data_IF_931311776657
#
_entry.id   IF_931311776657
#
_cell.length_a   1.000
_cell.length_b   1.000
_cell.length_c   1.000
_cell.angle_alpha   90.00
_cell.angle_beta   90.00
_cell.angle_gamma   90.00
#
_symmetry.space_group_name_H-M   'P 1'
#
loop_
_entity.id
_entity.type
_entity.pdbx_description
1 polymer ?
#
# COMPACT_ATOMS: atom_id res chain seq x y z
N UNK A 1 -56.68 15.21 39.54
CA UNK A 1 -56.25 14.49 38.37
C UNK A 1 -55.30 15.39 37.78
N UNK A 2 -53.89 14.62 38.23
CA UNK A 2 -52.17 15.73 37.16
C UNK A 2 -52.34 14.72 35.70
N UNK A 3 -52.34 15.41 34.36
CA UNK A 3 -52.29 14.96 33.33
C UNK A 3 -50.87 13.75 33.04
N UNK A 4 -50.66 13.54 32.23
CA UNK A 4 -49.42 12.39 32.42
C UNK A 4 -48.35 13.21 31.69
N UNK A 5 -47.16 13.38 32.36
CA UNK A 5 -45.67 13.82 31.17
C UNK A 5 -46.00 12.98 30.19
N UNK A 6 -45.82 13.89 28.71
CA UNK A 6 -45.23 13.49 27.62
C UNK A 6 -43.88 12.87 27.67
N UNK A 7 -43.84 11.90 27.32
CA UNK A 7 -42.03 11.14 26.87
C UNK A 7 -42.01 12.49 25.68
N UNK A 8 -40.60 13.04 26.31
CA UNK A 8 -39.82 13.59 25.00
C UNK A 8 -39.09 12.36 24.26
N UNK A 9 -39.25 11.51 22.90
CA UNK A 9 -39.30 11.12 22.23
C UNK A 9 -37.70 11.63 21.77
N UNK A 10 -36.58 11.50 22.55
CA UNK A 10 -35.20 12.01 21.91
C UNK A 10 -34.83 11.34 20.63
N UNK A 11 -35.32 11.72 19.56
CA UNK A 11 -34.75 12.05 18.29
C UNK A 11 -33.59 12.08 18.23
N UNK A 12 -32.67 11.26 18.10
CA UNK A 12 -30.91 10.91 18.34
C UNK A 12 -30.65 11.88 17.29
N UNK A 13 -30.39 13.04 17.29
CA UNK A 13 -30.04 13.75 15.83
C UNK A 13 -28.52 13.22 15.58
N UNK A 14 -28.33 12.97 14.24
CA UNK A 14 -27.88 11.86 13.27
C UNK A 14 -26.32 12.76 13.41
N UNK A 15 -25.32 11.83 14.08
CA UNK A 15 -23.58 12.44 14.26
C UNK A 15 -23.53 13.55 13.27
N UNK A 16 -22.38 14.65 13.30
CA UNK A 16 -22.07 15.45 12.48
C UNK A 16 -21.26 14.72 11.80
N UNK A 17 -20.81 15.03 10.18
CA UNK A 17 -19.69 14.17 9.79
C UNK A 17 -18.26 14.12 10.15
N UNK A 18 -17.96 15.64 10.70
CA UNK A 18 -16.77 15.52 11.80
C UNK A 18 -16.70 14.62 12.65
N UNK A 19 -18.05 14.70 13.62
CA UNK A 19 -17.57 12.85 14.74
C UNK A 19 -17.64 11.90 13.88
N UNK A 20 -18.55 11.36 13.15
CA UNK A 20 -18.42 10.71 12.47
C UNK A 20 -16.97 10.07 11.33
N UNK A 21 -16.33 10.97 11.27
CA UNK A 21 -14.93 10.75 10.56
C UNK A 21 -13.88 10.64 12.20
N UNK A 22 -13.84 11.15 12.38
CA UNK A 22 -13.29 11.04 14.21
C UNK A 22 -13.85 9.66 14.41
N UNK A 23 -15.06 9.44 14.36
CA UNK A 23 -15.56 7.70 14.88
C UNK A 23 -15.06 6.84 14.18
N UNK A 24 -14.66 7.00 12.58
CA UNK A 24 -14.45 5.74 11.35
C UNK A 24 -12.79 5.57 11.97
N UNK A 25 -11.97 6.91 11.91
CA UNK A 25 -10.52 6.80 12.71
C UNK A 25 -10.15 6.22 13.91
N UNK A 26 -11.26 6.40 15.12
CA UNK A 26 -11.08 5.69 16.01
C UNK A 26 -11.35 3.93 15.50
N UNK A 27 -12.27 3.76 15.15
CA UNK A 27 -12.66 2.12 14.07
C UNK A 27 -11.94 2.09 14.10
N UNK A 28 -10.89 2.20 12.77
CA UNK A 28 -9.45 1.88 11.65
C UNK A 28 -8.63 1.45 13.44
N UNK A 29 -8.34 2.46 14.13
CA UNK A 29 -6.84 2.01 15.15
C UNK A 29 -7.80 0.90 15.98
N UNK A 30 -8.90 0.86 16.26
CA UNK A 30 -9.33 -0.40 17.13
C UNK A 30 -9.50 -1.82 16.25
N UNK A 31 -9.23 -1.49 15.23
CA UNK A 31 -9.28 -2.72 13.97
C UNK A 31 -7.77 -3.17 13.73
N UNK A 32 -6.60 -2.45 14.65
CA UNK A 32 -5.86 -2.50 14.39
C UNK A 32 -4.42 -2.08 13.06
N UNK A 33 -5.66 -0.83 12.68
CA UNK A 33 -4.65 -0.06 11.48
C UNK A 33 -3.74 1.17 12.19
N UNK A 34 -2.56 1.52 11.64
CA UNK A 34 -1.87 2.29 12.08
C UNK A 34 -2.17 3.52 11.35
N UNK A 35 -2.46 3.72 10.40
CA UNK A 35 -2.93 5.16 9.81
C UNK A 35 -4.17 4.43 9.10
N UNK A 36 -5.28 6.05 9.15
CA UNK A 36 -6.82 6.17 8.62
C UNK A 36 -6.88 7.68 8.46
N UNK A 37 -7.16 8.04 7.01
CA UNK A 37 -7.45 9.33 6.71
C UNK A 37 -8.56 8.96 5.44
N UNK A 38 -9.30 10.22 5.25
CA UNK A 38 -10.11 10.24 3.76
C UNK A 38 -10.17 11.06 3.06
N UNK A 39 -10.38 10.57 2.09
CA UNK A 39 -9.73 11.64 0.79
C UNK A 39 -10.75 11.58 -0.46
N UNK A 40 -10.86 12.76 -1.30
CA UNK A 40 -11.76 12.91 -2.34
C UNK A 40 -11.39 12.22 -3.37
N UNK A 41 -12.34 12.40 -4.35
CA UNK A 41 -12.27 11.39 -5.35
C UNK A 41 -11.71 11.61 -6.91
N UNK A 42 -10.72 13.35 -6.80
CA UNK A 42 -10.31 13.93 -7.68
C UNK A 42 -9.17 13.50 -7.33
N UNK A 43 -8.32 12.87 -8.46
CA UNK A 43 -6.84 12.57 -9.07
C UNK A 43 -5.91 12.73 -10.40
N UNK A 44 -6.85 14.28 -10.74
CA UNK A 44 -6.38 14.47 -12.19
C UNK A 44 -5.02 14.99 -12.53
N UNK A 45 -3.80 15.03 -11.79
CA UNK A 45 -2.24 15.26 -12.32
C UNK A 45 -2.00 13.73 -11.97
N UNK A 46 -2.29 12.88 -11.09
CA UNK A 46 -2.02 11.44 -10.86
C UNK A 46 -3.08 10.95 -11.98
N UNK A 47 -3.70 11.25 -12.88
CA UNK A 47 -4.30 10.72 -13.93
C UNK A 47 -3.63 10.96 -15.59
N UNK A 48 -2.39 12.23 -15.53
CA UNK A 48 -1.94 12.52 -16.66
C UNK A 48 -0.55 11.74 -16.21
N UNK A 49 -0.13 11.84 -15.28
CA UNK A 49 1.01 11.09 -15.00
C UNK A 49 1.05 9.88 -14.86
N UNK A 50 -0.04 9.04 -14.38
CA UNK A 50 -0.39 7.36 -15.17
C UNK A 50 -0.33 7.45 -16.51
N UNK A 51 -0.70 8.47 -17.18
CA UNK A 51 -1.55 8.29 -18.94
C UNK A 51 0.15 8.52 -19.76
N UNK A 52 0.96 9.02 -18.82
CA UNK A 52 2.06 9.65 -19.81
C UNK A 52 2.98 8.06 -19.01
N UNK A 53 2.78 7.61 -18.05
CA UNK A 53 4.03 6.76 -17.56
C UNK A 53 3.27 5.09 -18.93
N UNK A 54 1.99 5.10 -18.94
CA UNK A 54 1.34 4.07 -19.84
C UNK A 54 1.86 4.39 -21.11
N UNK A 55 2.01 5.89 -21.78
CA UNK A 55 2.05 5.90 -23.19
C UNK A 55 3.49 5.95 -23.57
N UNK A 56 4.46 5.67 -22.49
CA UNK A 56 6.26 5.38 -23.08
C UNK A 56 6.28 4.31 -22.46
N UNK A 57 5.26 3.25 -22.43
CA UNK A 57 5.79 1.80 -21.76
C UNK A 57 6.55 1.06 -21.01
N UNK A 58 6.53 2.58 -19.93
CA UNK A 58 7.53 2.13 -18.65
C UNK A 58 6.80 0.84 -17.39
N UNK A 59 5.72 0.39 -17.75
CA UNK A 59 5.09 -0.35 -17.46
C UNK A 59 5.02 -1.91 -17.38
N UNK A 60 6.16 -2.55 -18.90
CA UNK A 60 6.84 -3.67 -19.08
C UNK A 60 5.58 -4.37 -19.57
N UNK A 61 5.72 -5.47 -19.24
CA UNK A 61 4.22 -6.60 -19.76
C UNK A 61 2.76 -6.69 -18.74
N UNK A 62 2.89 -5.87 -17.91
CA UNK A 62 2.04 -5.17 -17.16
C UNK A 62 0.63 -4.97 -17.47
N UNK A 63 0.10 -5.80 -18.54
CA UNK A 63 -0.72 -4.87 -19.86
C UNK A 63 -2.46 -4.72 -18.57
N UNK A 64 -2.12 -4.98 -17.51
CA UNK A 64 -3.28 -5.31 -16.76
C UNK A 64 -3.33 -3.74 -16.32
N UNK A 65 -2.27 -2.88 -16.31
CA UNK A 65 -1.80 -1.40 -16.04
C UNK A 65 -2.75 -0.58 -16.97
N UNK A 66 -3.08 -0.91 -18.28
CA UNK A 66 -3.57 -0.45 -19.11
C UNK A 66 -4.71 -0.66 -19.52
N UNK A 67 -5.51 -2.00 -19.46
CA UNK A 67 -6.64 -2.57 -19.51
C UNK A 67 -7.74 -1.78 -18.85
N UNK A 68 -7.40 -1.31 -17.72
CA UNK A 68 -8.59 -0.48 -16.83
C UNK A 68 -9.11 0.80 -17.41
N UNK A 69 -7.79 1.72 -18.70
CA UNK A 69 -7.60 2.60 -18.75
C UNK A 69 -7.69 3.71 -17.94
N UNK A 70 -8.44 4.64 -17.36
CA UNK A 70 -8.58 5.86 -16.49
C UNK A 70 -9.24 5.84 -15.48
N UNK A 71 -10.23 4.26 -15.85
CA UNK A 71 -11.04 4.04 -14.27
C UNK A 71 -9.70 3.94 -13.14
N UNK A 72 -8.89 3.70 -13.37
CA UNK A 72 -7.90 3.47 -11.93
C UNK A 72 -7.76 5.28 -11.41
N UNK A 73 -7.64 6.21 -11.99
CA UNK A 73 -8.11 7.44 -11.38
C UNK A 73 -9.33 7.77 -11.11
N UNK A 74 -10.17 7.31 -11.65
CA UNK A 74 -11.48 8.17 -11.45
C UNK A 74 -12.16 6.98 -10.50
N UNK A 75 -12.39 7.10 -9.59
CA UNK A 75 -13.00 6.42 -8.44
C UNK A 75 -14.47 6.45 -8.36
N UNK A 76 -15.28 7.17 -9.07
CA UNK A 76 -16.91 7.34 -9.23
C UNK A 76 -17.28 6.55 -10.30
N UNK A 77 -15.86 6.78 -11.49
CA UNK A 77 -16.55 5.94 -12.73
C UNK A 77 -16.46 4.65 -12.16
N UNK A 78 -15.32 4.02 -11.52
CA UNK A 78 -15.34 2.75 -11.49
C UNK A 78 -16.08 1.79 -10.10
N UNK A 79 -16.75 2.82 -9.56
CA UNK A 79 -18.11 2.04 -8.41
C UNK A 79 -19.15 3.97 -8.62
N UNK A 80 -19.68 3.60 -8.97
CA UNK A 80 -21.00 5.17 -9.50
C UNK A 80 -21.52 5.18 -7.54
N UNK A 81 -21.73 6.39 -7.52
CA UNK A 81 -21.95 6.79 -6.05
C UNK A 81 -20.88 6.98 -4.95
N UNK A 82 -19.79 6.58 -5.50
CA UNK A 82 -18.82 6.83 -4.59
C UNK A 82 -18.01 8.43 -4.26
N UNK A 83 -18.15 9.36 -3.16
CA UNK A 83 -18.16 10.41 -3.39
C UNK A 83 -16.81 11.04 -2.41
N UNK A 84 -16.54 9.82 -0.90
CA UNK A 84 -15.33 9.42 -0.48
C UNK A 84 -14.35 8.31 -0.76
N UNK A 85 -12.95 8.15 -0.61
CA UNK A 85 -12.20 6.99 -0.01
C UNK A 85 -11.63 7.12 1.30
N UNK A 86 -12.26 6.30 1.78
CA UNK A 86 -11.73 6.05 3.30
C UNK A 86 -10.28 5.15 2.94
N UNK A 87 -8.57 5.92 2.97
CA UNK A 87 -7.53 4.97 2.67
C UNK A 87 -6.97 4.62 4.25
N UNK A 88 -6.07 3.45 4.16
CA UNK A 88 -5.68 3.10 5.79
C UNK A 88 -4.33 2.58 5.54
N UNK A 89 -3.40 2.29 6.58
CA UNK A 89 -2.39 2.05 6.33
C UNK A 89 -2.11 0.43 7.88
N UNK A 90 -1.47 -0.41 7.46
CA UNK A 90 -1.31 -1.90 7.94
C UNK A 90 0.39 -2.01 8.07
N UNK A 91 0.53 -1.57 9.59
CA UNK A 91 2.28 -1.55 9.19
C UNK A 91 2.71 -3.29 8.75
N UNK A 92 3.86 -3.59 8.37
CA UNK A 92 4.39 -4.74 8.20
C UNK A 92 5.99 -4.77 8.57
N UNK A 93 6.15 -3.64 8.77
CA UNK A 93 7.54 -3.29 9.16
C UNK A 93 8.38 -4.15 9.91
N UNK A 94 9.70 -4.31 10.12
CA UNK A 94 10.72 -5.51 11.05
C UNK A 94 11.33 -4.78 11.41
N UNK A 95 12.51 -4.94 12.42
CA UNK A 95 13.29 -4.23 13.21
C UNK A 95 14.91 -5.39 12.71
N UNK A 96 15.08 -5.28 11.47
CA UNK A 96 16.17 -6.10 10.55
C UNK A 96 16.21 -5.88 9.55
N UNK A 97 16.74 -4.04 10.05
CA UNK A 97 17.47 -4.21 8.96
C UNK A 97 19.04 -4.48 8.29
N UNK A 98 19.88 -4.38 9.64
CA UNK A 98 21.37 -5.17 9.24
C UNK A 98 21.28 -6.97 8.62
N UNK A 99 19.83 -7.28 9.25
CA UNK A 99 20.00 -8.53 8.66
C UNK A 99 19.26 -8.68 7.21
N UNK A 100 18.67 -7.77 6.77
CA UNK A 100 18.81 -7.80 5.43
C UNK A 100 19.81 -7.24 4.68
N UNK A 101 20.57 -6.59 4.82
CA UNK A 101 21.78 -6.07 3.97
C UNK A 101 22.55 -7.26 4.26
N UNK A 102 22.61 -7.91 5.38
CA UNK A 102 23.82 -9.31 5.58
C UNK A 102 23.25 -10.61 4.32
N UNK A 103 21.71 -10.67 4.24
CA UNK A 103 21.49 -11.19 3.99
C UNK A 103 22.09 -10.74 2.09
N UNK A 104 21.83 -9.61 1.31
CA UNK A 104 22.01 -8.96 0.56
C UNK A 104 23.26 -9.02 0.33
N UNK A 105 24.23 -9.09 1.42
CA UNK A 105 25.83 -9.21 0.74
C UNK A 105 26.22 -10.64 0.56
N UNK A 106 25.52 -11.73 1.27
CA UNK A 106 26.13 -13.32 1.05
C UNK A 106 24.94 -13.50 -0.40
N UNK A 107 25.73 -13.70 -1.62
CA UNK A 107 25.13 -14.50 -2.87
C UNK A 107 24.97 -15.92 -2.33
N UNK A 108 24.87 -16.54 -1.57
CA UNK A 108 24.53 -18.06 -1.23
C UNK A 108 23.62 -17.95 -0.66
N UNK A 109 22.61 -16.84 -0.21
CA UNK A 109 21.37 -17.29 0.67
C UNK A 109 20.33 -15.85 -0.23
N UNK A 110 19.21 -16.85 -0.19
CA UNK A 110 17.98 -16.16 -0.76
C UNK A 110 17.48 -14.60 -0.10
N UNK A 111 17.41 -13.88 -0.92
CA UNK A 111 16.33 -12.51 -0.54
C UNK A 111 15.27 -12.32 -0.69
N UNK A 112 13.81 -12.30 -0.15
CA UNK A 112 12.74 -12.05 -0.35
C UNK A 112 12.35 -10.82 0.28
N UNK A 113 12.09 -10.00 -0.02
CA UNK A 113 11.20 -8.82 0.05
C UNK A 113 10.60 -9.10 1.02
N UNK A 114 10.59 -7.96 2.27
CA UNK A 114 10.15 -8.02 3.93
C UNK A 114 8.50 -8.24 3.47
N UNK A 115 7.64 -7.47 2.42
CA UNK A 115 6.21 -8.33 2.70
C UNK A 115 5.72 -9.47 2.22
N UNK A 116 6.92 -10.23 1.49
CA UNK A 116 6.47 -11.20 0.81
C UNK A 116 6.85 -12.22 1.91
N UNK A 117 7.41 -11.99 3.36
CA UNK A 117 7.66 -12.95 4.22
C UNK A 117 7.29 -13.61 4.85
N UNK A 118 5.18 -12.90 5.01
CA UNK A 118 4.46 -13.20 5.74
C UNK A 118 3.79 -14.26 5.40
N UNK A 119 2.61 -14.27 5.38
CA UNK A 119 1.22 -14.90 4.93
C UNK A 119 0.97 -13.51 3.70
N UNK A 120 0.03 -13.98 3.01
CA UNK A 120 -0.41 -13.24 1.98
C UNK A 120 -1.32 -12.10 2.41
N UNK A 121 -0.90 -10.63 2.57
CA UNK A 121 -1.85 -10.14 2.53
C UNK A 121 -2.72 -9.44 2.62
N UNK A 122 -3.09 -10.04 0.78
CA UNK A 122 -4.42 -9.46 0.12
C UNK A 122 -5.55 -9.85 0.96
N UNK A 123 -5.31 -11.00 1.47
CA UNK A 123 -6.88 -11.76 2.06
C UNK A 123 -7.25 -11.03 3.53
N UNK A 124 -5.94 -10.92 4.56
CA UNK A 124 -6.16 -10.71 5.84
C UNK A 124 -6.47 -8.69 5.39
N UNK A 125 -5.72 -8.40 4.56
CA UNK A 125 -6.73 -6.63 4.46
C UNK A 125 -8.15 -6.57 3.59
N UNK A 126 -8.26 -7.41 3.00
CA UNK A 126 -9.95 -7.03 2.12
C UNK A 126 -10.73 -7.74 3.38
N UNK A 127 -10.60 -9.17 4.21
CA UNK A 127 -11.15 -9.09 5.18
C UNK A 127 -11.18 -7.94 6.38
N UNK A 128 -10.23 -7.63 6.67
CA UNK A 128 -10.17 -6.86 7.69
C UNK A 128 -11.06 -5.06 7.17
N UNK A 129 -10.76 -4.94 6.25
CA UNK A 129 -12.02 -3.54 5.48
C UNK A 129 -13.08 -3.55 5.53
N UNK A 130 -13.07 -5.50 5.12
CA UNK A 130 -14.89 -5.26 5.16
C UNK A 130 -15.01 -5.40 6.74
N UNK A 131 -14.68 -6.01 7.63
CA UNK A 131 -15.33 -5.85 9.03
C UNK A 131 -15.08 -4.66 9.66
N UNK A 132 -14.48 -3.91 8.99
CA UNK A 132 -14.18 -2.04 9.19
C UNK A 132 -15.27 -1.68 8.70
N UNK A 133 -15.72 -1.65 7.12
CA UNK A 133 -16.77 -1.50 6.70
C UNK A 133 -18.36 -1.43 7.38
N UNK A 134 -18.49 -2.56 7.52
CA UNK A 134 -19.64 -3.47 8.47
C UNK A 134 -19.73 -2.55 9.59
N UNK A 135 -18.44 -2.39 10.77
CA UNK A 135 -18.60 -1.76 11.85
C UNK A 135 -18.87 -0.42 11.68
N UNK A 136 -18.50 0.48 10.69
CA UNK A 136 -19.22 1.90 10.13
C UNK A 136 -20.18 1.71 10.46
N UNK A 137 -20.97 0.94 9.13
CA UNK A 137 -22.31 0.36 9.21
C UNK A 137 -23.91 0.28 10.52
N UNK A 138 -22.84 -0.70 11.06
CA UNK A 138 -23.40 -0.93 12.26
C UNK A 138 -23.54 0.48 13.27
N UNK A 139 -22.72 1.35 13.68
CA UNK A 139 -23.04 2.81 14.03
C UNK A 139 -23.69 3.68 13.64
N UNK A 140 -23.61 3.85 12.24
CA UNK A 140 -23.94 5.16 11.48
C UNK A 140 -25.28 4.57 10.26
N UNK A 141 -25.63 3.66 10.51
CA UNK A 141 -26.53 2.64 9.51
C UNK A 141 -25.91 2.61 8.18
N UNK A 142 -26.51 1.68 7.28
CA UNK A 142 -25.98 1.40 6.21
C UNK A 142 -25.81 2.19 5.17
N UNK A 143 -24.54 2.15 4.19
CA UNK A 143 -24.04 3.04 3.56
C UNK A 143 -23.70 1.93 1.62
N UNK A 144 -23.51 2.25 0.82
CA UNK A 144 -22.76 1.99 -0.37
C UNK A 144 -21.61 2.15 -0.36
N UNK A 145 -20.76 0.92 -0.24
CA UNK A 145 -19.39 0.87 -0.46
C UNK A 145 -18.88 -0.26 -0.63
N UNK A 146 -17.22 -0.10 -0.84
CA UNK A 146 -16.50 -1.71 -1.93
C UNK A 146 -14.79 -1.14 -0.93
N UNK A 147 -14.76 -2.37 -0.54
CA UNK A 147 -12.95 -2.31 -0.42
C UNK A 147 -12.45 -2.68 -1.57
N UNK A 148 -10.93 -2.44 -1.49
CA UNK A 148 -10.08 -2.79 -2.49
C UNK A 148 -8.58 -2.91 -1.70
N UNK A 149 -7.72 -3.85 -2.30
CA UNK A 149 -6.18 -4.31 -1.75
C UNK A 149 -6.06 -4.44 -3.01
N UNK A 150 -4.47 -3.37 -3.36
CA UNK A 150 -3.24 -3.86 -4.58
C UNK A 150 -4.01 -4.19 -5.89
N UNK A 151 -4.65 -5.80 -5.51
CA UNK A 151 -5.19 -6.30 -7.21
C UNK A 151 -6.08 -5.35 -7.87
N UNK A 152 -6.69 -4.26 -7.16
CA UNK A 152 -7.65 -3.42 -7.93
C UNK A 152 -7.34 -2.01 -8.84
N UNK A 153 -8.27 -1.84 -9.78
CA UNK A 153 -7.98 -0.62 -10.70
C UNK A 153 -7.75 0.50 -10.09
N UNK A 154 -7.19 0.48 -8.64
CA UNK A 154 -6.92 1.91 -7.86
C UNK A 154 -5.70 2.44 -7.86
N UNK A 155 -5.44 3.49 -8.12
CA UNK A 155 -4.56 4.75 -7.68
C UNK A 155 -4.14 5.06 -5.86
N UNK A 156 -4.09 3.55 -5.12
CA UNK A 156 -4.13 3.68 -4.25
C UNK A 156 -3.14 4.51 -3.23
N UNK A 157 -1.72 4.83 -3.70
CA UNK A 157 -0.52 5.86 -3.52
C UNK A 157 -1.30 6.94 -3.00
N UNK A 158 -1.66 7.93 -4.37
CA UNK A 158 -2.37 8.88 -4.62
C UNK A 158 -3.84 9.16 -3.67
N UNK A 159 -4.49 8.41 -3.55
CA UNK A 159 -5.74 8.52 -2.25
C UNK A 159 -4.95 8.30 -1.29
N UNK A 160 -4.19 7.28 -0.95
CA UNK A 160 -3.28 7.52 0.64
C UNK A 160 -3.00 9.03 1.06
N UNK A 161 -2.01 9.43 -0.53
CA UNK A 161 -1.22 10.81 -0.25
C UNK A 161 -2.05 11.50 0.37
N UNK A 162 -3.55 11.97 -0.33
CA UNK A 162 -5.00 12.89 -0.60
C UNK A 162 -5.64 12.61 0.37
N UNK A 163 -5.87 11.80 1.20
CA UNK A 163 -6.12 11.16 2.74
C UNK A 163 -5.60 11.40 4.01
N UNK A 164 -3.92 12.17 3.53
CA UNK A 164 -2.84 12.79 4.67
C UNK A 164 -1.88 11.67 5.16
N UNK A 165 -2.27 10.37 4.30
CA UNK A 165 -1.40 9.53 5.18
C UNK A 165 0.06 9.35 4.69
N UNK A 166 0.56 9.79 4.14
CA UNK A 166 1.95 10.17 4.00
C UNK A 166 1.98 11.01 2.27
N UNK A 167 3.49 10.57 1.92
CA UNK A 167 3.66 11.41 0.53
C UNK A 167 4.07 10.23 -0.49
N UNK A 168 4.04 10.28 -1.42
CA UNK A 168 4.93 9.41 -2.45
C UNK A 168 6.15 10.03 -2.38
N UNK A 169 6.91 9.09 -1.83
CA UNK A 169 8.88 9.53 -1.76
C UNK A 169 9.34 9.48 -3.44
N UNK A 170 10.75 9.43 -3.77
CA UNK A 170 11.31 9.60 -5.24
C UNK A 170 11.38 8.45 -5.50
N UNK A 171 11.06 7.37 -4.89
CA UNK A 171 11.30 5.75 -4.92
C UNK A 171 9.75 5.40 -5.18
N UNK A 172 8.72 5.85 -5.64
CA UNK A 172 7.00 5.96 -5.66
C UNK A 172 6.52 5.12 -4.47
N UNK A 173 7.16 4.87 -3.41
CA UNK A 173 6.36 4.09 -2.11
C UNK A 173 5.94 5.70 -1.78
N UNK A 174 4.48 5.30 -0.50
CA UNK A 174 4.05 5.78 0.73
C UNK A 174 5.01 6.05 1.40
N UNK A 175 5.21 7.45 2.00
CA UNK A 175 6.11 7.54 3.58
C UNK A 175 5.30 8.67 4.11
N UNK A 176 5.09 7.72 5.19
CA UNK A 176 4.45 8.06 6.66
C UNK A 176 6.02 8.87 7.88
N UNK A 177 5.86 10.05 7.55
CA UNK A 177 6.73 10.96 8.63
C UNK A 177 6.89 10.26 10.15
N UNK A 178 6.16 9.44 10.48
CA UNK A 178 6.28 9.03 12.03
C UNK A 178 6.28 7.43 11.85
N UNK A 179 6.18 6.86 10.37
CA UNK A 179 6.04 5.28 10.50
C UNK A 179 6.61 4.78 8.99
N UNK A 180 7.71 5.36 8.74
CA UNK A 180 8.87 5.07 7.75
C UNK A 180 7.41 4.67 6.56
N UNK A 181 7.98 3.41 5.51
CA UNK A 181 7.18 2.85 4.37
C UNK A 181 6.98 1.61 4.15
N UNK A 182 7.05 1.30 5.13
CA UNK A 182 6.58 -0.51 5.25
C UNK A 182 5.29 -0.89 5.48
N UNK A 183 4.62 -0.15 4.91
CA UNK A 183 2.86 -0.41 5.48
C UNK A 183 1.97 -0.75 4.01
N UNK A 184 1.22 -1.52 4.07
CA UNK A 184 0.08 -1.94 2.73
C UNK A 184 -0.94 -0.54 3.03
N UNK A 185 -1.81 -0.88 2.22
CA UNK A 185 -2.47 0.16 1.96
C UNK A 185 -3.71 -0.97 1.47
N UNK A 186 -4.75 0.07 1.87
CA UNK A 186 -6.24 -0.18 1.49
C UNK A 186 -7.28 0.43 1.57
N UNK A 187 -8.26 0.79 0.76
CA UNK A 187 -9.16 1.59 0.54
C UNK A 187 -10.59 1.13 0.81
N UNK A 188 -11.34 1.98 1.11
CA UNK A 188 -12.87 1.43 0.96
C UNK A 188 -13.82 3.00 0.57
N UNK A 189 -14.29 2.86 -0.75
CA UNK A 189 -14.92 3.44 -1.87
C UNK A 189 -16.23 3.59 -0.64
N UNK A 190 -16.92 5.23 -0.49
CA UNK A 190 -18.16 5.02 0.35
C UNK A 190 -18.58 6.38 -0.58
N UNK A 191 -20.08 5.91 -0.50
CA UNK A 191 -21.19 7.21 -1.03
C UNK A 191 -21.91 8.09 0.22
N UNK A 192 -20.80 8.03 1.59
CA UNK A 192 -20.80 8.62 3.12
C UNK A 192 -19.97 10.22 2.43
N UNK A 193 -20.54 11.76 2.62
CA UNK A 193 -19.99 12.62 2.22
C UNK A 193 -19.06 13.29 3.73
N UNK A 194 -18.00 12.23 3.96
CA UNK A 194 -17.46 12.63 5.16
C UNK A 194 -16.40 13.93 4.66
N UNK A 195 -15.74 14.76 5.97
CA UNK A 195 -14.81 15.44 5.30
C UNK A 195 -13.50 14.99 5.13
N UNK A 196 -13.33 15.57 4.15
CA UNK A 196 -11.69 15.30 3.64
C UNK A 196 -10.56 15.64 4.33
N UNK A 197 -9.62 15.12 4.85
CA UNK A 197 -8.45 15.16 5.32
C UNK A 197 -7.31 15.96 4.10
N UNK A 198 -6.22 16.87 4.40
CA UNK A 198 -5.68 17.98 3.83
C UNK A 198 -4.38 16.89 3.79
N UNK A 199 -4.07 16.51 2.16
CA UNK A 199 -2.60 16.23 1.86
C UNK A 199 -1.64 16.50 2.75
N UNK A 200 -1.18 15.09 2.82
CA UNK A 200 0.38 15.21 3.17
C UNK A 200 1.70 15.76 2.43
N UNK A 201 2.02 17.04 2.94
CA UNK A 201 3.69 17.12 3.05
C UNK A 201 4.60 16.70 2.29
N UNK A 202 5.59 16.90 1.43
CA UNK A 202 6.75 16.09 0.85
C UNK A 202 7.37 16.33 1.44
N UNK A 203 8.52 15.25 1.83
CA UNK A 203 9.80 15.74 2.77
C UNK A 203 10.97 15.48 2.17
N UNK A 204 10.85 14.74 1.40
CA UNK A 204 12.01 13.65 0.22
C UNK A 204 13.41 15.03 -0.09
N UNK A 205 12.87 16.31 -0.37
CA UNK A 205 14.43 17.17 -0.15
C UNK A 205 15.18 17.00 -1.41
N UNK A 206 16.09 17.24 -0.97
CA UNK A 206 17.56 16.94 -1.91
C UNK A 206 18.01 15.30 -1.76
N UNK A 207 17.63 14.54 -0.65
CA UNK A 207 17.88 13.18 -0.82
C UNK A 207 17.77 12.53 -2.25
N UNK A 208 18.90 11.58 -2.68
CA UNK A 208 18.81 10.96 -4.02
C UNK A 208 19.14 9.27 -3.09
N UNK A 209 18.98 9.14 -2.43
CA UNK A 209 20.14 7.79 -2.07
C UNK A 209 19.47 6.35 -2.77
N UNK A 210 17.54 6.54 -2.33
CA UNK A 210 16.85 5.51 -3.03
C UNK A 210 17.34 5.09 -4.71
N UNK A 211 17.48 6.31 -5.72
CA UNK A 211 18.32 6.62 -6.72
C UNK A 211 19.17 5.33 -6.92
N UNK A 212 20.04 6.83 -6.47
CA UNK A 212 21.97 5.94 -5.98
C UNK A 212 21.45 4.72 -5.53
N UNK A 213 21.32 4.07 -4.88
CA UNK A 213 21.44 2.20 -4.53
C UNK A 213 20.61 1.77 -5.51
N UNK A 214 19.59 2.02 -5.84
CA UNK A 214 19.02 0.99 -7.03
C UNK A 214 20.18 0.28 -8.45
N UNK A 215 20.40 -1.16 -8.24
CA UNK A 215 21.11 -1.59 -8.77
C UNK A 215 21.09 -2.05 -9.93
N UNK A 216 19.69 -1.70 -10.55
CA UNK A 216 19.10 -1.98 -12.45
C UNK A 216 18.96 -0.32 -12.32
N UNK A 217 19.42 0.73 -11.65
CA UNK A 217 19.27 2.18 -12.12
C UNK A 217 17.43 2.07 -12.47
N UNK A 218 16.19 1.29 -12.10
CA UNK A 218 14.83 1.83 -12.48
C UNK A 218 14.41 2.84 -11.97
N UNK A 219 14.88 3.64 -11.40
CA UNK A 219 14.06 4.78 -10.65
C UNK A 219 14.52 6.18 -11.67
N UNK A 220 14.33 6.28 -12.61
CA UNK A 220 14.62 7.03 -14.11
C UNK A 220 14.86 8.63 -13.46
N UNK A 221 14.13 8.64 -12.88
CA UNK A 221 13.95 10.35 -11.99
C UNK A 221 13.36 10.10 -10.45
N UNK A 222 13.19 11.64 -9.88
CA UNK A 222 12.37 11.46 -8.81
C UNK A 222 10.50 11.20 -9.44
N UNK A 223 10.35 10.22 -8.71
CA UNK A 223 8.95 9.61 -8.85
C UNK A 223 8.45 9.18 -10.20
N UNK A 224 9.70 8.58 -10.61
CA UNK A 224 9.07 8.16 -12.12
C UNK A 224 10.38 7.11 -12.12
N UNK A 225 9.52 5.64 -12.21
CA UNK A 225 9.96 4.00 -12.26
C UNK A 225 9.73 4.05 -13.85
N UNK A 226 10.75 3.10 -14.11
CA UNK A 226 10.76 2.07 -15.21
C UNK A 226 10.43 0.99 -14.66
N UNK A 227 9.32 0.30 -14.81
CA UNK A 227 8.75 -1.07 -14.32
C UNK A 227 10.01 -2.35 -15.14
N UNK A 228 10.80 -1.76 -16.36
CA UNK A 228 11.04 -3.19 -16.99
C UNK A 228 12.80 -3.05 -16.50
N UNK A 229 13.60 -2.52 -15.31
CA UNK A 229 14.14 -2.26 -15.08
C UNK A 229 14.09 -3.21 -13.71
N UNK A 230 12.75 -2.41 -12.96
CA UNK A 230 12.83 -2.70 -11.26
C UNK A 230 12.70 -4.54 -11.14
N UNK A 231 14.05 -4.96 -10.09
CA UNK A 231 13.93 -6.08 -9.42
C UNK A 231 12.39 -6.57 -9.13
N UNK A 232 11.32 -5.68 -8.31
CA UNK A 232 10.33 -6.15 -7.59
C UNK A 232 9.76 -6.50 -9.17
N UNK A 233 10.08 -5.91 -10.35
CA UNK A 233 9.17 -6.98 -11.44
C UNK A 233 9.45 -7.12 -11.85
N UNK A 234 10.73 -7.71 -12.04
CA UNK A 234 11.19 -8.35 -13.04
C UNK A 234 11.23 -9.89 -12.45
N UNK A 235 10.97 -10.09 -10.87
CA UNK A 235 10.83 -11.33 -10.16
C UNK A 235 9.55 -11.31 -9.41
N UNK A 236 8.43 -10.73 -9.56
CA UNK A 236 7.24 -11.04 -9.48
C UNK A 236 6.57 -10.56 -10.52
N UNK A 237 6.79 -10.06 -11.44
CA UNK A 237 5.94 -9.41 -12.67
C UNK A 237 5.71 -9.98 -14.15
N UNK A 238 7.25 -10.11 -14.47
CA UNK A 238 7.61 -10.12 -15.77
C UNK A 238 7.74 -11.81 -16.34
N UNK A 239 6.92 -11.42 -17.17
CA UNK A 239 6.59 -13.24 -17.89
C UNK A 239 7.80 -13.56 -19.00
N UNK A 240 8.43 -14.47 -18.63
CA UNK A 240 9.83 -15.09 -19.90
C UNK A 240 11.15 -14.76 -19.34
N UNK A 241 11.98 -14.87 -20.00
CA UNK A 241 13.55 -14.82 -19.60
C UNK A 241 14.34 -13.36 -19.53
N UNK A 242 14.47 -13.17 -18.22
CA UNK A 242 15.06 -11.64 -17.81
C UNK A 242 16.32 -11.71 -18.65
N UNK A 243 16.41 -10.45 -19.17
CA UNK A 243 17.75 -9.71 -19.59
C UNK A 243 18.76 -10.15 -19.32
N UNK A 244 19.54 -10.49 -20.09
CA UNK A 244 21.21 -11.47 -19.29
C UNK A 244 21.78 -10.11 -18.88
N UNK A 245 21.65 -8.76 -19.64
CA UNK A 245 22.36 -7.78 -18.96
C UNK A 245 21.64 -7.30 -17.14
N UNK A 246 21.23 -7.12 -17.20
CA UNK A 246 20.04 -7.10 -15.95
C UNK A 246 20.67 -8.44 -14.64
N UNK A 247 20.51 -9.60 -15.63
CA UNK A 247 20.65 -11.25 -14.66
C UNK A 247 22.13 -10.51 -13.19
N UNK A 248 23.01 -10.11 -13.52
CA UNK A 248 24.38 -9.71 -12.53
C UNK A 248 23.72 -8.97 -11.42
N UNK A 249 23.08 -7.93 -12.20
CA UNK A 249 22.45 -6.84 -11.03
C UNK A 249 21.53 -7.16 -10.27
N UNK A 250 20.70 -8.17 -10.18
CA UNK A 250 19.45 -8.90 -9.33
C UNK A 250 20.17 -9.51 -8.45
N UNK A 251 21.30 -9.72 -8.48
CA UNK A 251 22.34 -10.26 -7.10
C UNK A 251 20.90 -11.82 -6.83
N UNK A 252 21.40 -12.15 -5.70
CA UNK A 252 20.38 -13.10 -4.85
C UNK A 252 19.09 -12.46 -4.38
N UNK A 253 18.33 -11.36 -5.19
CA UNK A 253 17.44 -11.35 -4.91
C UNK A 253 16.04 -12.08 -5.96
N UNK A 254 15.21 -12.96 -5.12
CA UNK A 254 14.62 -13.66 -6.16
C UNK A 254 13.13 -13.51 -5.79
N UNK A 255 12.70 -12.73 -5.09
CA UNK A 255 11.21 -12.42 -5.22
C UNK A 255 11.01 -10.97 -4.61
N UNK A 256 10.49 -10.03 -5.47
CA UNK A 256 10.88 -8.26 -4.71
C UNK A 256 12.08 -7.92 -4.73
N UNK A 257 12.46 -6.57 -4.03
CA UNK A 257 13.72 -6.00 -4.21
C UNK A 257 12.91 -5.12 -2.60
N UNK A 258 14.02 -4.38 -1.82
CA UNK A 258 13.50 -3.69 -1.00
C UNK A 258 14.84 -2.47 -1.30
N UNK A 259 16.02 -2.58 -1.76
CA UNK A 259 16.93 -0.91 -1.67
C UNK A 259 16.47 -0.16 -1.24
N UNK A 260 15.40 0.11 -2.19
CA UNK A 260 15.37 1.84 -2.20
C UNK A 260 14.31 2.12 -1.14
N UNK A 261 13.72 1.65 -0.35
CA UNK A 261 12.98 1.62 1.07
C UNK A 261 14.06 1.21 2.26
N UNK A 262 15.28 0.37 1.84
CA UNK A 262 16.24 -0.25 2.52
C UNK A 262 17.20 1.21 2.97
N UNK A 263 17.50 1.99 2.19
CA UNK A 263 18.15 3.00 2.21
C UNK A 263 17.55 4.50 2.47
N UNK A 264 16.08 4.36 2.30
CA UNK A 264 14.98 5.43 2.90
C UNK A 264 15.37 5.90 4.70
N UNK A 265 16.37 7.30 4.72
CA UNK A 265 16.40 7.92 6.20
C UNK A 265 15.24 7.98 6.43
N UNK A 266 14.14 7.63 6.09
CA UNK A 266 12.56 8.06 6.97
C UNK A 266 11.98 6.66 7.33
N UNK A 267 12.73 5.31 6.93
CA UNK A 267 12.27 3.94 7.21
C UNK A 267 13.31 3.68 8.93
N UNK A 268 13.85 5.00 9.33
CA UNK A 268 14.27 4.85 11.03
C UNK A 268 13.53 5.42 11.99
N UNK A 269 12.45 5.99 11.00
CA UNK A 269 11.31 5.86 12.51
C UNK A 269 9.93 4.72 11.87
N UNK A 270 9.56 3.53 11.21
CA UNK A 270 10.04 2.75 10.39
C UNK A 270 9.03 1.57 12.09
N UNK A 271 7.68 1.51 12.50
CA UNK A 271 7.49 0.55 13.48
C UNK A 271 7.27 -0.91 13.24
N UNK A 272 7.95 -1.64 14.15
CA UNK A 272 7.69 -3.14 14.09
C UNK A 272 6.10 -3.50 13.67
N UNK A 273 6.03 -4.52 12.89
CA UNK A 273 4.83 -5.04 13.32
C UNK A 273 4.19 -5.56 14.34
N UNK A 274 3.20 -5.78 15.48
CA UNK A 274 2.67 -7.05 15.70
C UNK A 274 2.04 -8.01 15.00
N UNK A 275 1.50 -7.98 14.17
CA UNK A 275 0.66 -8.62 13.27
C UNK A 275 0.93 -10.09 12.77
N UNK A 276 0.68 -11.17 13.49
CA UNK A 276 1.24 -12.56 13.48
C UNK A 276 1.46 -13.26 12.06
N UNK A 277 0.30 -12.96 11.09
CA UNK A 277 0.56 -13.08 9.79
C UNK A 277 1.86 -13.10 9.52
N UNK A 278 2.22 -11.76 9.58
CA UNK A 278 3.43 -10.54 8.59
C UNK A 278 4.69 -11.10 9.43
N UNK A 279 4.77 -12.44 10.11
CA UNK A 279 6.16 -13.70 10.82
C UNK A 279 6.23 -13.62 9.61
N UNK A 280 7.47 -13.92 9.22
CA UNK A 280 8.58 -14.85 8.42
C UNK A 280 8.30 -16.57 8.26
N UNK A 281 7.51 -17.14 7.37
CA UNK A 281 7.50 -18.30 7.10
C UNK A 281 8.06 -18.89 6.17
N UNK A 282 8.36 -20.58 6.79
CA UNK A 282 8.85 -21.50 5.57
C UNK A 282 10.42 -21.42 6.00
N UNK A 283 11.06 -20.78 6.64
CA UNK A 283 12.57 -20.04 6.73
C UNK A 283 12.95 -19.19 5.55
N UNK A 284 11.85 -18.53 4.60
CA UNK A 284 12.06 -17.69 3.93
C UNK A 284 13.06 -16.52 3.85
N UNK A 285 13.10 -16.49 5.12
CA UNK A 285 14.36 -15.03 5.72
C UNK A 285 15.80 -15.60 5.91
N UNK A 286 15.96 -17.17 6.10
CA UNK A 286 17.14 -17.94 6.07
C UNK A 286 17.35 -18.37 5.30
N UNK A 287 16.67 -18.99 4.38
CA UNK A 287 16.57 -19.90 2.83
C UNK A 287 17.58 -19.57 2.63
N UNK A 288 18.69 -21.03 1.75
CA UNK A 288 19.98 -20.48 0.45
C UNK A 288 19.36 -21.05 -0.65
N UNK A 289 19.86 -19.89 -1.21
CA UNK A 289 19.93 -20.32 -3.18
C UNK A 289 20.04 -21.59 -3.47
N UNK A 290 20.76 -22.61 -3.19
CA UNK A 290 20.94 -23.97 -3.26
C UNK A 290 19.84 -24.81 -3.17
N UNK A 291 19.25 -24.20 -1.68
CA UNK A 291 18.50 -25.48 -1.64
C UNK A 291 16.97 -25.08 -2.08
N UNK A 292 16.64 -23.96 -2.00
CA UNK A 292 15.42 -23.74 -3.24
C UNK A 292 15.58 -24.19 -4.43
N UNK A 293 16.88 -23.59 -4.98
CA UNK A 293 17.16 -24.99 -6.42
C UNK A 293 16.66 -26.46 -6.94
N UNK A 294 17.12 -26.94 -5.58
CA UNK A 294 16.96 -28.41 -5.60
C UNK A 294 15.45 -28.72 -5.23
N UNK A 295 14.50 -27.52 -4.90
CA UNK A 295 13.16 -28.24 -4.59
C UNK A 295 12.31 -28.70 -6.21
N UNK A 296 11.84 -30.11 -5.60
CA UNK A 296 10.96 -30.38 -6.65
C UNK A 296 9.49 -30.01 -6.67
N UNK A 297 8.26 -30.40 -7.12
CA UNK A 297 7.10 -29.75 -6.86
C UNK A 297 6.56 -30.43 -5.38
N UNK A 298 7.12 -30.94 -5.14
CA UNK A 298 6.16 -31.48 -3.54
C UNK A 298 6.35 -30.84 -3.10
N UNK A 299 7.71 -30.06 -2.72
CA UNK A 299 8.45 -28.98 -1.43
C UNK A 299 8.33 -27.71 -2.05
N UNK A 300 7.94 -27.38 -3.11
CA UNK A 300 7.56 -25.83 -3.46
C UNK A 300 5.97 -25.70 -3.02
#
# INVERSE_FOLDING_TARGET
>A
MNPPASAIDTVACAPSPLRMAERVRAIAAEMGFQRCGIAGIELGEDEVHLRDWLAQGLYGTMDWMARHGDLRARPAELLPGTVRVISVGLDYGRNDDDSAWTTLADGTRAYVARYALGRDYHKLMRNRLQKFADRIAGEFGAFGHRVFVDSAPVLERALARNAGLGWIGKHTCLIDKDGGSWFFLGEIYVDIPLPVDAPATAHCGTCTRCIDVCPTQAIIAPHRLDARRCIAYLTIEHEGAIDPALRPLIGNRIFGCDDCQLVCPWNKFARRTDEPDFRARNALDTARLADLFAWDEDEF
#
